data_IF_292958964470
#
_entry.id   IF_292958964470
#
_cell.length_a   1.000
_cell.length_b   1.000
_cell.length_c   1.000
_cell.angle_alpha   90.00
_cell.angle_beta   90.00
_cell.angle_gamma   90.00
#
_symmetry.space_group_name_H-M   'P 1'
#
loop_
_entity.id
_entity.type
_entity.pdbx_description
1 polymer ?
#
# COMPACT_ATOMS: atom_id res chain seq x y z
N UNK A 1 -5.28 19.18 -8.65
CA UNK A 1 -3.81 19.12 -7.94
C UNK A 1 -4.38 18.20 -7.02
N UNK A 2 -3.16 17.68 -6.13
CA UNK A 2 -2.90 16.53 -5.34
C UNK A 2 -3.01 16.98 -3.87
N UNK A 3 -3.97 16.93 -3.11
CA UNK A 3 -4.32 17.30 -1.81
C UNK A 3 -3.06 16.77 -0.91
N UNK A 4 -2.64 17.77 -0.28
CA UNK A 4 -1.58 17.44 1.07
C UNK A 4 -2.35 16.81 1.92
N UNK A 5 -2.61 15.72 2.94
CA UNK A 5 -3.06 15.19 4.14
C UNK A 5 -2.56 15.98 5.28
N UNK A 6 -2.83 16.15 6.83
CA UNK A 6 -2.11 16.18 7.78
C UNK A 6 -2.88 14.70 8.26
N UNK A 7 -1.74 14.23 9.26
CA UNK A 7 -2.09 13.34 10.20
C UNK A 7 -3.94 13.01 10.42
N UNK A 8 -3.95 14.35 11.25
CA UNK A 8 -5.24 14.64 11.68
C UNK A 8 -5.87 14.24 11.14
N UNK A 9 -6.61 14.71 9.81
CA UNK A 9 -6.90 14.59 8.74
C UNK A 9 -7.51 13.26 7.85
N UNK A 10 -6.19 12.67 7.79
CA UNK A 10 -6.07 11.79 7.35
C UNK A 10 -6.41 10.59 8.09
N UNK A 11 -6.34 10.40 9.28
CA UNK A 11 -6.73 9.58 10.40
C UNK A 11 -8.09 10.02 10.56
N UNK A 12 -8.57 11.09 10.33
CA UNK A 12 -10.25 11.31 10.33
C UNK A 12 -11.22 10.57 9.46
N UNK A 13 -10.90 10.94 7.96
CA UNK A 13 -10.94 10.32 6.72
C UNK A 13 -11.13 8.43 7.19
N UNK A 14 -9.81 8.24 7.81
CA UNK A 14 -9.72 6.77 7.35
C UNK A 14 -10.81 6.46 8.60
N UNK A 15 -10.97 6.85 9.14
CA UNK A 15 -11.97 5.96 10.37
C UNK A 15 -13.53 5.99 9.72
N UNK A 16 -13.51 7.05 8.71
CA UNK A 16 -15.03 6.98 8.20
C UNK A 16 -14.94 5.96 6.41
N UNK A 17 -13.74 5.68 6.16
CA UNK A 17 -13.47 4.81 4.87
C UNK A 17 -14.06 3.36 5.65
N UNK A 18 -12.99 3.37 6.58
CA UNK A 18 -13.20 1.85 7.23
C UNK A 18 -12.15 0.62 7.28
N UNK A 19 -11.89 -0.54 7.35
CA UNK A 19 -10.89 -1.34 7.52
C UNK A 19 -10.19 -1.27 5.63
N UNK A 20 -8.82 -1.20 5.60
CA UNK A 20 -8.49 -1.10 4.46
C UNK A 20 -7.01 -2.56 4.88
N UNK A 21 -6.65 -3.46 3.64
CA UNK A 21 -6.03 -4.60 3.20
C UNK A 21 -5.15 -3.81 2.23
N UNK A 22 -3.88 -4.09 2.33
CA UNK A 22 -2.80 -4.11 1.90
C UNK A 22 -2.38 -5.42 1.76
N UNK A 23 -2.20 -5.82 -0.06
CA UNK A 23 -2.04 -7.25 0.02
C UNK A 23 -0.47 -6.92 -1.42
N UNK A 24 0.33 -7.59 -1.01
CA UNK A 24 1.54 -7.53 -1.79
C UNK A 24 2.38 -7.50 -1.54
N UNK A 25 3.73 -7.49 -2.36
CA UNK A 25 4.81 -7.57 -2.28
C UNK A 25 5.60 -6.25 -1.65
N UNK A 26 7.12 -6.37 -1.46
CA UNK A 26 7.69 -5.44 -0.25
C UNK A 26 7.71 -4.10 -0.88
N UNK A 27 6.96 -3.39 -1.88
CA UNK A 27 6.62 -2.45 -2.58
C UNK A 27 5.34 -1.84 -1.21
N UNK A 28 4.37 -3.03 -1.16
CA UNK A 28 3.30 -2.25 -0.53
C UNK A 28 3.47 -2.38 0.78
N UNK A 29 4.38 -3.57 1.39
CA UNK A 29 5.22 -3.27 2.41
C UNK A 29 5.52 -1.89 2.88
N UNK A 30 6.48 -0.91 1.98
CA UNK A 30 6.87 0.07 2.53
C UNK A 30 5.84 1.18 2.09
N UNK A 31 4.77 0.84 1.26
CA UNK A 31 3.96 2.23 1.12
C UNK A 31 2.71 1.69 2.48
N UNK A 32 2.50 0.82 2.77
CA UNK A 32 2.16 -0.07 4.22
C UNK A 32 2.59 1.29 5.73
N UNK A 33 4.06 1.30 5.87
CA UNK A 33 4.91 1.56 6.77
C UNK A 33 4.72 2.87 6.63
N UNK A 34 5.03 3.57 5.41
CA UNK A 34 5.35 5.01 5.59
C UNK A 34 3.86 5.61 5.58
N UNK A 35 2.62 4.92 5.45
CA UNK A 35 1.27 5.35 5.63
C UNK A 35 0.62 5.65 7.15
N UNK A 36 1.51 4.35 7.83
CA UNK A 36 1.32 4.10 9.06
C UNK A 36 1.98 5.16 10.02
N UNK A 37 3.47 5.50 9.43
CA UNK A 37 4.15 6.05 9.89
C UNK A 37 3.56 7.80 10.31
N UNK A 38 3.27 8.32 8.85
CA UNK A 38 2.39 9.34 8.68
C UNK A 38 1.50 9.46 9.71
N UNK A 39 0.82 8.50 9.93
CA UNK A 39 -0.49 8.65 10.86
C UNK A 39 -0.47 8.77 12.13
N UNK A 40 0.70 8.22 12.38
CA UNK A 40 1.10 7.99 13.95
C UNK A 40 1.84 9.19 14.46
N UNK A 41 2.61 10.04 13.74
CA UNK A 41 3.43 10.97 14.41
C UNK A 41 3.52 12.08 13.58
N UNK A 42 2.39 12.39 12.64
CA UNK A 42 2.60 13.40 11.86
C UNK A 42 3.73 14.02 10.56
N UNK A 43 4.15 13.01 10.73
CA UNK A 43 5.25 13.47 9.96
C UNK A 43 5.65 11.91 8.85
N UNK A 44 6.41 12.31 7.58
CA UNK A 44 7.09 11.22 7.05
C UNK A 44 8.22 11.30 7.44
N UNK A 45 8.66 9.65 7.16
CA UNK A 45 10.60 9.85 7.50
C UNK A 45 10.84 10.06 6.39
N UNK A 46 12.46 10.00 6.68
CA UNK A 46 13.39 10.78 5.42
C UNK A 46 14.12 9.59 5.14
N UNK A 47 14.23 9.43 3.32
CA UNK A 47 14.71 8.15 2.83
C UNK A 47 16.34 7.86 3.47
N UNK A 48 16.94 8.90 4.08
CA UNK A 48 18.38 8.91 4.30
C UNK A 48 18.44 8.63 5.82
N UNK A 49 17.41 8.50 6.80
CA UNK A 49 17.33 7.86 7.98
C UNK A 49 18.21 6.78 8.80
N UNK A 50 18.74 5.90 7.42
CA UNK A 50 19.30 4.54 7.96
C UNK A 50 18.35 3.79 8.36
N UNK A 51 18.71 3.12 9.53
CA UNK A 51 17.92 2.15 10.33
C UNK A 51 16.71 2.92 10.80
N UNK A 52 16.65 4.24 10.69
CA UNK A 52 15.63 4.87 11.34
C UNK A 52 14.32 4.86 10.49
N UNK A 53 14.75 4.72 8.84
CA UNK A 53 13.63 4.71 8.34
C UNK A 53 12.87 3.26 7.20
N UNK A 54 11.31 3.51 8.12
CA UNK A 54 10.60 1.80 7.76
C UNK A 54 10.46 1.82 6.09
N UNK A 55 10.80 2.80 4.91
CA UNK A 55 10.68 2.33 3.84
C UNK A 55 12.10 2.01 3.39
N UNK A 56 13.53 1.56 3.75
CA UNK A 56 14.54 1.38 3.50
C UNK A 56 15.09 -0.24 4.13
N UNK A 57 13.89 -0.90 4.50
CA UNK A 57 13.69 -2.51 4.88
C UNK A 57 15.01 -3.06 4.53
N UNK A 58 15.77 -2.94 3.31
CA UNK A 58 16.79 -3.55 2.84
C UNK A 58 18.00 -3.34 3.66
N UNK A 59 18.44 -2.20 4.13
CA UNK A 59 19.07 -1.23 5.62
C UNK A 59 19.06 -2.33 6.75
N UNK A 60 17.80 -2.39 7.19
CA UNK A 60 17.39 -3.58 8.28
C UNK A 60 17.65 -4.49 8.21
N UNK A 61 17.54 -5.38 7.06
CA UNK A 61 17.42 -6.55 6.64
C UNK A 61 19.42 -6.86 6.76
N UNK A 62 20.23 -6.23 5.82
CA UNK A 62 21.63 -6.07 5.99
C UNK A 62 21.96 -5.87 7.61
N UNK A 63 21.49 -5.43 8.73
CA UNK A 63 22.01 -5.18 9.65
C UNK A 63 21.34 -6.86 10.32
N UNK A 64 20.17 -7.25 10.10
CA UNK A 64 19.93 -8.18 10.31
C UNK A 64 20.96 -9.53 10.36
N UNK A 65 21.78 -9.16 8.66
CA UNK A 65 22.60 -9.87 8.40
C UNK A 65 23.95 -10.36 8.76
N UNK A 66 24.52 -8.91 9.09
CA UNK A 66 25.96 -8.42 9.90
C UNK A 66 25.69 -8.86 11.08
N UNK A 67 24.79 -9.40 11.76
CA UNK A 67 24.30 -9.24 13.33
C UNK A 67 24.38 -11.16 13.54
N UNK A 68 24.36 -11.99 12.52
CA UNK A 68 24.56 -13.31 12.50
C UNK A 68 22.70 -13.70 12.26
N UNK A 69 21.54 -12.95 12.36
CA UNK A 69 20.77 -13.58 11.80
C UNK A 69 20.25 -13.88 10.21
N UNK A 70 18.96 -14.21 10.27
CA UNK A 70 18.34 -14.70 8.66
C UNK A 70 18.01 -13.33 8.33
N UNK A 71 18.14 -13.04 6.94
CA UNK A 71 16.84 -11.77 6.24
C UNK A 71 15.73 -12.00 6.64
N UNK A 72 15.34 -11.61 7.91
CA UNK A 72 13.77 -11.99 8.13
C UNK A 72 12.92 -10.27 8.75
N UNK A 73 13.79 -9.33 8.65
CA UNK A 73 13.23 -7.89 8.64
C UNK A 73 12.87 -8.08 10.42
N UNK A 74 13.02 -8.50 11.56
CA UNK A 74 12.68 -8.60 12.30
C UNK A 74 13.01 -7.52 13.66
N UNK A 75 14.10 -6.80 12.98
CA UNK A 75 14.25 -5.41 13.87
C UNK A 75 13.75 -4.25 12.69
N UNK A 76 13.15 -4.95 11.87
CA UNK A 76 12.42 -3.61 11.27
C UNK A 76 10.85 -3.21 11.57
N UNK A 77 10.40 -4.57 12.25
CA UNK A 77 9.18 -4.85 13.06
C UNK A 77 9.22 -4.40 14.41
N UNK A 78 10.60 -5.06 14.74
CA UNK A 78 10.05 -4.48 16.05
C UNK A 78 10.35 -2.73 16.51
N UNK A 79 11.18 -2.35 15.47
CA UNK A 79 11.53 -0.76 15.95
C UNK A 79 9.40 -0.13 15.40
N UNK A 80 8.75 -0.51 14.15
CA UNK A 80 7.52 -0.55 13.96
C UNK A 80 6.80 -0.49 15.70
N UNK A 81 6.93 -1.62 16.20
CA UNK A 81 5.96 -1.79 17.25
C UNK A 81 6.55 -0.78 18.65
N UNK A 82 7.95 -0.52 18.42
CA UNK A 82 8.34 0.77 19.55
C UNK A 82 7.76 1.85 18.90
N UNK A 83 7.45 2.42 18.39
CA UNK A 83 7.21 3.56 17.55
C UNK A 83 5.79 3.62 17.81
N UNK A 84 4.78 2.65 17.95
CA UNK A 84 3.36 2.60 18.37
C UNK A 84 3.28 2.81 19.79
N UNK A 85 3.83 2.24 20.63
CA UNK A 85 4.23 2.45 22.02
C UNK A 85 4.45 3.76 22.44
N UNK A 86 5.39 4.55 21.49
CA UNK A 86 5.71 5.72 22.00
C UNK A 86 5.03 6.60 21.81
N UNK A 87 4.14 6.75 20.30
CA UNK A 87 3.46 7.63 20.40
C UNK A 87 1.88 7.72 20.23
N UNK A 88 1.29 6.58 20.12
CA UNK A 88 0.31 5.95 20.61
C UNK A 88 -0.26 4.83 21.50
N UNK A 89 -0.06 4.92 22.94
CA UNK A 89 -0.35 3.87 23.96
C UNK A 89 -1.29 3.03 23.69
N UNK A 90 -2.29 3.16 23.23
CA UNK A 90 -3.78 3.33 22.99
C UNK A 90 -3.93 2.41 21.71
N UNK A 91 -2.96 2.97 20.73
CA UNK A 91 -3.34 1.51 19.91
C UNK A 91 -2.89 0.18 19.94
N UNK A 92 -2.74 -0.56 18.91
CA UNK A 92 -2.22 -1.85 18.77
C UNK A 92 -1.73 -2.25 17.23
N UNK A 93 -0.80 -3.30 17.38
CA UNK A 93 0.20 -3.67 16.26
C UNK A 93 0.55 -5.22 16.24
N UNK A 94 -0.86 -5.64 15.49
CA UNK A 94 -0.22 -7.65 15.71
C UNK A 94 0.57 -7.92 14.51
N UNK A 95 1.48 -8.83 14.80
CA UNK A 95 2.28 -8.82 13.70
C UNK A 95 2.47 -10.24 13.99
N UNK A 96 2.73 -10.86 12.34
CA UNK A 96 3.32 -12.41 12.51
C UNK A 96 4.31 -12.18 11.11
N UNK A 97 5.42 -12.47 11.28
CA UNK A 97 6.71 -12.82 10.61
C UNK A 97 7.28 -14.11 10.78
N UNK A 98 6.78 -14.71 9.64
CA UNK A 98 7.86 -16.36 9.42
C UNK A 98 8.34 -16.43 8.20
N UNK A 99 9.27 -15.44 7.23
CA UNK A 99 9.42 -15.54 5.80
C UNK A 99 9.75 -16.91 5.42
N UNK A 100 9.74 -17.62 6.35
CA UNK A 100 10.20 -18.95 5.56
C UNK A 100 8.74 -19.96 5.68
N UNK A 101 8.13 -19.58 6.05
CA UNK A 101 6.61 -20.25 6.33
C UNK A 101 5.82 -19.31 5.02
N UNK A 102 6.63 -17.99 3.90
CA UNK A 102 5.68 -17.16 3.34
C UNK A 102 4.46 -16.61 4.25
N UNK A 103 4.87 -16.24 5.51
CA UNK A 103 3.80 -15.48 6.25
C UNK A 103 4.87 -14.15 6.97
N UNK A 104 4.07 -12.87 6.38
CA UNK A 104 4.21 -11.96 6.98
C UNK A 104 3.41 -11.05 7.11
N UNK A 105 2.52 -10.61 8.04
CA UNK A 105 0.97 -9.69 8.25
C UNK A 105 0.78 -8.84 9.25
N UNK A 106 1.22 -7.75 9.80
CA UNK A 106 0.47 -6.87 9.88
C UNK A 106 -0.87 -6.43 9.96
N UNK A 107 -1.82 -5.85 11.27
CA UNK A 107 -2.97 -5.55 11.89
C UNK A 107 -2.82 -4.16 12.48
N UNK A 108 -2.59 -3.47 12.20
CA UNK A 108 -2.63 -2.09 12.78
C UNK A 108 -3.97 -1.34 13.01
N UNK A 109 -4.70 -0.77 13.96
CA UNK A 109 -6.08 -0.90 15.08
C UNK A 109 -5.60 0.65 15.90
N UNK A 110 -5.97 1.84 15.47
CA UNK A 110 -5.52 3.12 16.51
C UNK A 110 -7.28 3.32 16.78
N UNK A 111 -7.49 3.81 17.76
CA UNK A 111 -8.79 4.27 18.20
C UNK A 111 -8.80 5.82 17.39
N UNK A 112 -10.19 6.01 17.45
CA UNK A 112 -10.48 7.20 16.46
C UNK A 112 -10.65 8.17 17.50
N UNK A 113 -11.22 9.35 16.72
CA UNK A 113 -11.20 10.85 17.79
C UNK A 113 -12.90 10.57 18.44
N UNK A 114 -13.64 9.85 17.56
CA UNK A 114 -14.93 9.62 18.11
C UNK A 114 -15.16 8.06 18.87
N UNK A 115 -15.74 8.08 19.85
CA UNK A 115 -16.01 7.00 20.66
C UNK A 115 -16.87 5.74 19.91
N UNK A 116 -15.95 4.26 19.51
CA UNK A 116 -16.22 3.97 18.75
C UNK A 116 -15.38 3.62 17.27
N UNK A 117 -14.90 4.35 16.71
CA UNK A 117 -14.40 4.55 15.83
C UNK A 117 -12.97 4.12 15.87
N UNK A 118 -12.31 3.38 14.56
CA UNK A 118 -11.12 3.22 14.71
C UNK A 118 -10.47 3.23 13.28
N UNK A 119 -9.00 3.63 13.19
CA UNK A 119 -8.62 3.40 11.91
C UNK A 119 -7.90 1.79 12.10
N UNK A 120 -8.34 0.84 10.68
CA UNK A 120 -7.86 -0.17 10.89
C UNK A 120 -6.65 -0.58 9.11
N UNK A 121 -5.84 -0.83 9.52
CA UNK A 121 -4.94 -0.80 8.22
C UNK A 121 -4.55 -2.06 8.37
N UNK A 122 -4.70 -3.47 7.67
CA UNK A 122 -3.88 -4.62 7.54
C UNK A 122 -3.02 -4.45 6.30
N UNK A 123 -1.94 -5.18 6.50
CA UNK A 123 -1.06 -5.73 5.17
C UNK A 123 -1.08 -7.59 5.44
N UNK A 124 -0.77 -8.23 4.31
CA UNK A 124 -0.31 -9.18 4.38
C UNK A 124 0.54 -9.36 3.00
N UNK A 125 1.78 -9.94 3.05
CA UNK A 125 2.72 -9.87 1.61
C UNK A 125 2.19 -11.65 1.06
N UNK A 126 2.12 -11.05 -0.76
CA UNK A 126 1.79 -11.96 -1.02
C UNK A 126 2.67 -11.80 -2.30
N UNK A 127 3.42 -12.97 -2.94
CA UNK A 127 4.54 -12.67 -3.96
C UNK A 127 3.69 -12.68 -4.96
N UNK A 128 2.47 -13.24 -5.53
CA UNK A 128 1.95 -13.34 -6.65
C UNK A 128 0.07 -13.08 -6.49
N UNK A 129 -0.51 -12.70 -7.11
CA UNK A 129 -1.43 -12.18 -7.05
C UNK A 129 -2.51 -13.34 -7.52
N UNK A 130 -2.14 -14.48 -7.42
CA UNK A 130 -3.59 -15.80 -7.90
C UNK A 130 -4.65 -15.46 -6.83
N UNK A 131 -5.86 -16.41 -6.94
CA UNK A 131 -6.99 -16.47 -6.18
C UNK A 131 -7.12 -16.64 -4.85
N UNK A 132 -6.54 -18.06 -4.80
CA UNK A 132 -5.88 -18.85 -3.54
C UNK A 132 -5.22 -18.21 -2.92
N UNK A 133 -4.28 -17.63 -2.57
CA UNK A 133 -3.40 -16.73 -2.36
C UNK A 133 -4.33 -15.36 -1.92
N UNK A 134 -4.37 -14.67 -2.42
CA UNK A 134 -5.60 -13.85 -2.54
C UNK A 134 -7.00 -13.92 -1.54
N UNK A 135 -7.48 -15.37 -1.61
CA UNK A 135 -8.45 -15.70 -0.96
C UNK A 135 -8.36 -15.98 0.42
N UNK A 136 -7.12 -16.83 0.50
CA UNK A 136 -6.42 -17.10 1.99
C UNK A 136 -6.01 -15.48 2.48
N UNK A 137 -5.48 -14.80 2.09
CA UNK A 137 -5.53 -13.32 2.69
C UNK A 137 -6.37 -12.59 3.44
N UNK A 138 -8.03 -12.58 2.50
CA UNK A 138 -9.13 -12.11 3.07
C UNK A 138 -9.67 -13.39 4.17
N UNK A 139 -9.58 -14.65 4.08
CA UNK A 139 -10.29 -15.36 5.41
C UNK A 139 -9.30 -14.93 6.45
N UNK A 140 -7.88 -14.74 6.12
CA UNK A 140 -7.06 -14.10 7.45
C UNK A 140 -7.80 -13.28 8.20
N UNK A 141 -8.23 -11.59 7.37
CA UNK A 141 -8.93 -10.93 7.76
C UNK A 141 -9.96 -11.52 8.50
N UNK A 142 -10.91 -11.70 7.75
CA UNK A 142 -12.32 -12.26 8.06
C UNK A 142 -12.34 -13.02 9.57
N UNK A 143 -11.28 -13.83 9.89
CA UNK A 143 -11.41 -14.98 11.02
C UNK A 143 -10.68 -13.78 11.98
N UNK A 144 -10.12 -12.53 11.67
CA UNK A 144 -10.64 -11.82 12.55
C UNK A 144 -11.53 -11.19 13.05
N UNK A 145 -12.74 -10.90 12.65
CA UNK A 145 -13.81 -10.09 12.85
C UNK A 145 -14.11 -8.95 12.17
N UNK A 146 -12.73 -8.85 11.26
CA UNK A 146 -12.31 -7.39 10.35
C UNK A 146 -13.47 -7.53 8.99
N UNK A 147 -14.37 -6.58 8.44
CA UNK A 147 -14.90 -6.62 7.18
C UNK A 147 -14.30 -5.28 6.71
N UNK A 148 -13.20 -5.84 5.65
CA UNK A 148 -12.56 -4.96 4.92
C UNK A 148 -13.98 -3.69 4.15
N UNK A 149 -13.40 -2.81 3.80
CA UNK A 149 -13.87 -1.54 3.40
C UNK A 149 -12.88 -1.82 1.53
N UNK A 150 -11.59 -2.19 1.55
CA UNK A 150 -10.70 -1.87 0.99
C UNK A 150 -9.53 -3.11 0.90
N UNK A 151 -9.74 -3.48 -0.40
CA UNK A 151 -8.39 -4.56 -0.69
C UNK A 151 -7.41 -4.10 -2.10
N UNK A 152 -6.61 -3.54 -1.43
CA UNK A 152 -5.46 -3.20 -2.35
C UNK A 152 -4.51 -4.24 -2.78
N UNK A 153 -4.46 -4.00 -4.57
CA UNK A 153 -3.84 -5.70 -4.44
C UNK A 153 -2.76 -4.88 -5.55
N UNK A 154 -1.13 -5.44 -5.10
CA UNK A 154 -0.01 -4.73 -5.90
C UNK A 154 0.81 -5.64 -5.76
N UNK A 155 1.37 -6.60 -6.85
CA UNK A 155 2.10 -7.65 -7.01
C UNK A 155 3.66 -7.17 -7.57
N UNK A 156 3.54 -6.10 -7.96
CA UNK A 156 5.03 -5.67 -9.25
C UNK A 156 6.01 -5.74 -8.69
N UNK A 157 6.62 -5.83 -8.29
CA UNK A 157 8.30 -6.36 -8.07
C UNK A 157 8.34 -7.77 -8.40
N UNK A 158 7.80 -8.57 -8.96
CA UNK A 158 7.89 -9.94 -9.34
C UNK A 158 7.69 -9.86 -10.66
N UNK A 159 6.96 -8.74 -11.25
CA UNK A 159 7.29 -9.29 -12.92
C UNK A 159 8.71 -8.68 -13.64
N UNK A 160 9.72 -8.70 -12.53
CA UNK A 160 11.26 -8.37 -13.33
C UNK A 160 11.93 -9.85 -12.50
N UNK A 161 11.67 -10.72 -11.65
CA UNK A 161 11.89 -12.18 -10.81
C UNK A 161 12.15 -13.08 -12.12
N UNK A 162 12.38 -13.84 -12.09
CA UNK A 162 13.15 -15.57 -12.76
C UNK A 162 11.63 -16.01 -13.16
N UNK A 163 10.34 -15.19 -13.28
CA UNK A 163 9.29 -15.75 -13.30
C UNK A 163 8.89 -15.01 -15.07
N UNK A 164 8.36 -15.02 -15.78
CA UNK A 164 8.12 -14.57 -17.26
C UNK A 164 6.98 -14.03 -17.35
N UNK A 165 7.24 -12.40 -16.94
CA UNK A 165 5.87 -11.26 -16.92
C UNK A 165 4.32 -12.25 -16.53
N UNK A 166 4.64 -12.67 -17.64
CA UNK A 166 3.14 -13.53 -18.02
C UNK A 166 2.73 -13.99 -17.19
N UNK A 167 3.42 -15.29 -15.80
CA UNK A 167 3.06 -15.48 -14.63
C UNK A 167 1.52 -15.16 -13.69
N UNK A 168 3.07 -13.74 -13.63
CA UNK A 168 1.76 -12.67 -12.53
C UNK A 168 0.69 -11.92 -13.34
N UNK A 169 0.73 -11.47 -14.43
CA UNK A 169 -0.83 -11.15 -14.92
C UNK A 169 -1.48 -12.21 -14.96
N UNK A 170 -1.20 -13.35 -15.41
CA UNK A 170 -2.20 -14.66 -15.44
C UNK A 170 -2.69 -14.90 -13.94
N UNK A 171 -2.38 -14.66 -13.04
CA UNK A 171 -2.66 -14.78 -11.36
C UNK A 171 -3.55 -13.78 -11.46
N UNK A 172 -3.01 -12.43 -11.32
CA UNK A 172 -3.65 -11.12 -11.42
C UNK A 172 -5.17 -11.48 -12.21
N UNK A 173 -5.22 -12.04 -13.68
CA UNK A 173 -6.29 -11.87 -13.88
C UNK A 173 -7.33 -13.23 -13.15
N UNK A 174 -6.61 -14.49 -13.24
CA UNK A 174 -7.37 -14.90 -12.38
C UNK A 174 -8.11 -14.79 -11.14
N UNK A 175 -7.60 -13.74 -10.25
CA UNK A 175 -8.03 -13.17 -8.95
C UNK A 175 -9.17 -11.95 -9.59
N UNK A 176 -9.37 -11.26 -10.95
CA UNK A 176 -10.02 -10.24 -11.12
C UNK A 176 -11.53 -11.84 -11.69
N UNK A 177 -11.04 -12.44 -12.10
CA UNK A 177 -12.28 -13.57 -12.65
C UNK A 177 -13.10 -14.18 -11.28
N UNK A 178 -11.96 -14.53 -10.03
CA UNK A 178 -12.63 -14.85 -8.97
C UNK A 178 -13.45 -14.16 -7.89
N UNK A 179 -12.59 -12.51 -8.13
CA UNK A 179 -13.12 -11.66 -7.77
C UNK A 179 -15.09 -11.61 -8.32
N UNK A 180 -15.37 -11.32 -9.46
CA UNK A 180 -16.42 -10.74 -9.84
C UNK A 180 -17.15 -12.03 -10.18
N UNK A 181 -17.18 -13.06 -10.16
CA UNK A 181 -17.70 -14.16 -10.25
C UNK A 181 -18.42 -15.07 -8.96
N UNK A 182 -17.57 -15.06 -8.20
CA UNK A 182 -17.75 -15.20 -6.03
C UNK A 182 -17.25 -14.48 -5.13
N UNK A 183 -15.81 -13.86 -5.19
CA UNK A 183 -15.87 -13.46 -3.92
C UNK A 183 -16.90 -11.97 -3.41
N UNK A 184 -17.14 -11.41 -4.17
CA UNK A 184 -18.01 -10.05 -4.26
C UNK A 184 -19.05 -10.50 -3.78
N UNK A 185 -19.74 -11.53 -4.67
CA UNK A 185 -21.27 -11.80 -3.45
C UNK A 185 -20.84 -12.25 -1.75
N UNK A 186 -19.79 -12.66 -1.07
CA UNK A 186 -19.64 -12.72 -0.02
C UNK A 186 -18.99 -11.44 0.88
N UNK A 187 -18.76 -10.71 0.17
CA UNK A 187 -17.76 -9.12 0.33
C UNK A 187 -18.62 -8.21 -0.45
N UNK A 188 -20.06 -7.93 -0.30
CA UNK A 188 -20.91 -7.02 -1.04
C UNK A 188 -20.51 -5.56 -0.61
N UNK A 189 -20.33 -4.83 -0.05
CA UNK A 189 -19.10 -3.78 0.56
C UNK A 189 -18.40 -3.33 0.28
N UNK A 190 -17.30 -4.33 -0.22
CA UNK A 190 -15.72 -4.29 0.03
C UNK A 190 -15.49 -4.02 -1.73
N UNK A 191 -14.50 -2.97 -1.27
CA UNK A 191 -13.87 -3.07 -3.40
C UNK A 191 -12.48 -3.43 -3.58
N UNK A 192 -12.61 -3.99 -3.97
CA UNK A 192 -11.21 -4.47 -4.82
C UNK A 192 -10.62 -3.42 -5.55
N UNK A 193 -8.99 -3.09 -5.54
CA UNK A 193 -8.59 -2.11 -6.37
C UNK A 193 -7.24 -2.61 -6.61
N UNK A 194 -6.92 -3.04 -7.84
CA UNK A 194 -5.79 -2.91 -8.59
C UNK A 194 -5.05 -2.06 -8.42
N UNK A 195 -3.97 -1.72 -7.79
CA UNK A 195 -2.71 -0.93 -8.10
C UNK A 195 -1.83 -1.26 -9.10
N UNK A 196 -1.43 -0.56 -10.16
CA UNK A 196 -1.02 -0.90 -10.66
C UNK A 196 0.67 -0.92 -10.95
N UNK A 197 1.33 -1.60 -11.92
CA UNK A 197 2.75 -1.80 -11.78
C UNK A 197 3.42 -0.74 -13.16
N UNK A 198 4.41 -0.56 -12.70
CA UNK A 198 5.47 0.48 -13.42
C UNK A 198 6.90 -0.20 -13.31
N UNK A 199 7.97 0.24 -13.89
CA UNK A 199 9.42 -0.30 -14.02
C UNK A 199 10.15 0.78 -14.78
N UNK A 200 11.30 1.33 -13.44
CA UNK A 200 12.75 1.69 -14.34
C UNK A 200 13.10 1.50 -15.29
N UNK A 201 13.30 -0.13 -15.19
CA UNK A 201 13.90 -0.98 -16.17
C UNK A 201 13.23 -0.85 -17.77
N UNK A 202 14.72 -0.21 -18.78
CA UNK A 202 14.03 0.03 -20.07
C UNK A 202 13.64 -1.19 -20.79
N UNK A 203 14.31 -2.08 -20.35
CA UNK A 203 14.50 -3.79 -20.96
C UNK A 203 13.12 -4.31 -20.66
N UNK A 204 12.15 -3.86 -19.79
CA UNK A 204 11.22 -4.74 -19.18
C UNK A 204 10.05 -3.68 -19.62
N UNK A 205 10.18 -2.22 -19.61
CA UNK A 205 8.77 -1.70 -19.62
C UNK A 205 7.74 -2.05 -20.94
N UNK A 206 7.99 -2.26 -21.92
CA UNK A 206 7.28 -2.77 -22.94
C UNK A 206 6.49 -3.80 -22.56
N UNK A 207 7.19 -4.87 -22.06
CA UNK A 207 6.49 -6.08 -21.31
C UNK A 207 5.91 -5.83 -20.28
N UNK A 208 6.03 -5.10 -19.16
CA UNK A 208 4.96 -4.90 -18.08
C UNK A 208 3.67 -3.87 -19.07
N UNK A 209 4.27 -3.10 -19.57
CA UNK A 209 2.80 -1.86 -20.24
C UNK A 209 1.84 -3.13 -20.96
N UNK A 210 2.45 -3.82 -21.75
CA UNK A 210 1.80 -4.73 -22.51
C UNK A 210 0.49 -5.66 -21.19
N UNK A 211 1.08 -6.27 -20.46
CA UNK A 211 0.53 -6.89 -19.26
C UNK A 211 -0.34 -5.90 -18.43
N UNK A 212 -0.15 -4.64 -18.18
CA UNK A 212 -0.68 -4.05 -17.68
C UNK A 212 -2.23 -3.63 -18.03
N UNK A 213 -1.90 -3.29 -19.59
CA UNK A 213 -3.29 -3.22 -20.75
C UNK A 213 -4.25 -4.30 -20.25
N UNK A 214 -3.58 -5.48 -20.77
CA UNK A 214 -4.58 -6.56 -20.25
C UNK A 214 -5.69 -7.01 -18.59
N UNK A 215 -4.54 -6.35 -18.05
CA UNK A 215 -5.16 -6.32 -16.42
C UNK A 215 -5.79 -5.44 -15.85
N UNK A 216 -6.01 -4.12 -16.91
CA UNK A 216 -6.80 -2.79 -16.54
C UNK A 216 -8.11 -3.02 -17.30
N UNK A 217 -7.90 -3.82 -18.57
CA UNK A 217 -9.07 -4.27 -19.38
C UNK A 217 -10.47 -5.51 -18.70
N UNK A 218 -9.24 -6.41 -17.94
CA UNK A 218 -9.66 -6.72 -17.09
C UNK A 218 -10.69 -6.64 -15.86
N UNK A 219 -9.92 -5.67 -14.70
CA UNK A 219 -10.49 -4.63 -13.88
C UNK A 219 -11.24 -4.26 -14.20
N UNK A 220 -11.43 -3.60 -15.52
CA UNK A 220 -13.11 -2.92 -15.98
C UNK A 220 -13.79 -3.77 -15.80
N UNK A 221 -14.06 -4.88 -16.42
CA UNK A 221 -14.81 -6.19 -16.64
C UNK A 221 -15.44 -6.65 -15.55
N UNK A 222 -14.58 -6.94 -14.38
CA UNK A 222 -14.27 -7.05 -13.04
C UNK A 222 -15.54 -6.43 -12.04
N UNK A 223 -15.60 -4.78 -12.73
CA UNK A 223 -15.87 -3.50 -11.88
C UNK A 223 -15.08 -3.66 -10.61
N UNK A 224 -13.87 -3.55 -11.12
CA UNK A 224 -12.53 -3.15 -9.75
C UNK A 224 -11.72 -2.12 -10.10
N UNK A 225 -11.50 -1.76 -9.12
CA UNK A 225 -11.20 0.12 -9.66
C UNK A 225 -9.57 -0.32 -9.62
N UNK A 226 -8.81 0.85 -10.60
CA UNK A 226 -7.47 0.43 -10.87
C UNK A 226 -6.93 2.27 -10.28
N UNK A 227 -5.91 1.75 -9.40
CA UNK A 227 -5.03 3.04 -8.91
C UNK A 227 -3.89 2.75 -9.80
N UNK A 228 -3.99 3.82 -11.06
CA UNK A 228 -2.82 3.30 -11.70
C UNK A 228 -1.72 4.12 -11.44
N UNK A 229 -0.50 3.76 -11.18
CA UNK A 229 0.56 4.60 -10.34
C UNK A 229 1.32 5.31 -11.38
N UNK A 230 1.09 4.78 -12.76
CA UNK A 230 1.81 5.74 -13.54
C UNK A 230 1.25 7.46 -14.12
N UNK A 231 -0.35 7.45 -13.92
CA UNK A 231 -1.08 8.10 -14.11
C UNK A 231 -0.80 9.79 -12.91
N UNK A 232 -0.57 8.75 -11.77
CA UNK A 232 -0.17 9.05 -10.29
C UNK A 232 1.22 10.05 -10.92
N UNK A 233 2.17 9.31 -11.15
CA UNK A 233 3.43 9.91 -11.11
C UNK A 233 3.43 10.70 -12.38
N UNK A 234 2.65 10.85 -13.64
CA UNK A 234 2.62 11.85 -14.22
C UNK A 234 1.69 13.27 -13.92
N UNK A 235 0.85 12.96 -12.93
CA UNK A 235 0.13 14.06 -12.30
C UNK A 235 1.30 14.52 -11.27
N UNK A 236 2.08 13.69 -10.55
CA UNK A 236 3.35 14.19 -9.74
C UNK A 236 3.93 14.97 -10.78
N UNK A 237 4.98 14.23 -11.52
CA UNK A 237 5.51 15.11 -12.05
C UNK A 237 4.99 16.68 -13.16
N UNK A 238 4.31 16.82 -13.07
CA UNK A 238 3.38 18.23 -13.44
C UNK A 238 2.90 18.80 -12.63
N UNK A 239 3.17 18.50 -11.30
CA UNK A 239 2.89 19.50 -10.16
C UNK A 239 4.19 19.74 -9.73
N UNK A 240 5.49 19.13 -10.22
CA UNK A 240 7.46 19.25 -9.83
C UNK A 240 7.22 18.84 -8.33
N UNK A 241 6.28 17.50 -8.06
CA UNK A 241 6.64 16.79 -7.12
C UNK A 241 7.67 15.45 -7.15
N UNK A 242 8.26 15.67 -8.33
CA UNK A 242 9.21 14.52 -8.11
C UNK A 242 10.73 14.34 -9.09
N UNK A 243 11.47 14.08 -8.06
CA UNK A 243 12.62 13.44 -8.87
C UNK A 243 12.77 11.62 -8.50
N UNK A 244 13.70 10.94 -9.07
CA UNK A 244 13.97 9.85 -9.14
C UNK A 244 15.25 9.02 -8.20
N UNK A 245 15.37 8.16 -8.04
CA UNK A 245 16.88 8.02 -7.40
C UNK A 245 17.61 6.86 -8.46
N UNK A 246 17.18 6.39 -8.75
CA UNK A 246 18.17 5.47 -9.75
C UNK A 246 17.53 4.69 -10.47
N UNK A 247 17.72 4.07 -11.81
CA UNK A 247 17.56 3.46 -12.85
C UNK A 247 17.44 1.84 -12.45
N UNK A 248 18.08 1.74 -11.36
CA UNK A 248 18.26 0.46 -11.38
C UNK A 248 17.88 -0.30 -10.03
N UNK A 249 16.76 0.37 -9.39
CA UNK A 249 15.90 -0.39 -8.11
C UNK A 249 14.69 -0.35 -8.62
N UNK A 250 13.85 -1.85 -8.64
CA UNK A 250 12.13 -1.87 -8.58
C UNK A 250 11.71 -0.86 -7.23
N UNK A 251 12.44 -0.54 -6.04
CA UNK A 251 12.13 0.19 -5.31
C UNK A 251 12.60 1.15 -5.14
N UNK A 252 11.49 2.43 -4.57
CA UNK A 252 11.57 3.46 -4.77
C UNK A 252 12.14 4.57 -3.63
N UNK A 253 12.47 5.83 -3.98
CA UNK A 253 12.77 6.60 -2.94
C UNK A 253 11.70 6.69 -1.84
N UNK A 254 11.94 7.15 -0.44
CA UNK A 254 11.05 6.96 0.82
C UNK A 254 9.58 8.24 0.11
N UNK A 255 10.42 9.26 -0.61
CA UNK A 255 9.09 10.33 -1.09
C UNK A 255 8.19 9.88 -1.87
N UNK A 256 8.16 8.94 -2.31
CA UNK A 256 7.52 8.35 -3.44
C UNK A 256 6.34 7.21 -2.96
N UNK A 257 6.89 6.60 -1.75
CA UNK A 257 5.92 6.22 -0.99
C UNK A 257 5.14 7.25 -0.52
N UNK A 258 5.40 8.55 0.09
CA UNK A 258 4.96 9.39 0.29
C UNK A 258 3.76 9.80 -0.61
N UNK A 259 3.86 10.21 -1.53
CA UNK A 259 3.47 10.25 -3.02
C UNK A 259 2.04 9.16 -3.38
N UNK A 260 2.87 8.14 -3.15
CA UNK A 260 1.93 7.08 -3.30
C UNK A 260 0.59 6.41 -2.39
N UNK A 261 0.82 7.53 -0.95
CA UNK A 261 -0.16 7.87 0.06
C UNK A 261 -0.55 8.77 0.26
N UNK A 262 -0.25 10.32 -0.11
CA UNK A 262 -0.89 10.82 -0.65
C UNK A 262 -2.07 10.86 -1.81
N UNK A 263 -1.74 10.70 -2.51
CA UNK A 263 -3.36 10.00 -3.99
C UNK A 263 -3.99 9.01 -3.29
N UNK A 264 -3.21 7.75 -2.59
CA UNK A 264 -4.43 7.22 -1.35
C UNK A 264 -5.08 7.86 -0.99
N UNK A 265 -4.70 8.80 -0.29
CA UNK A 265 -5.63 9.61 0.66
C UNK A 265 -6.56 10.86 -0.20
N UNK A 266 -6.01 10.83 -1.14
CA UNK A 266 -6.77 11.68 -2.21
C UNK A 266 -8.22 10.99 -3.06
N UNK A 267 -8.04 9.43 -3.16
CA UNK A 267 -8.49 8.51 -3.72
C UNK A 267 -9.94 8.17 -2.97
N UNK A 268 -9.36 8.07 -1.62
CA UNK A 268 -10.30 7.21 -0.37
C UNK A 268 -10.74 8.78 0.20
N UNK A 269 -10.62 9.32 0.83
CA UNK A 269 -10.90 10.62 1.73
C UNK A 269 -11.91 12.01 0.59
N UNK A 270 -13.18 12.10 0.66
CA UNK A 270 -13.78 13.18 -0.10
C UNK A 270 -12.84 14.32 0.27
N UNK A 271 -13.30 15.36 -0.69
CA UNK A 271 -13.16 16.73 -1.26
C UNK A 271 -13.91 17.12 0.25
N UNK A 272 -12.86 18.04 1.31
CA UNK A 272 -13.70 19.03 1.95
C UNK A 272 -13.89 20.46 1.16
N UNK A 273 -15.18 21.42 1.48
CA UNK A 273 -14.69 22.52 0.85
C UNK A 273 -13.66 23.20 1.14
N UNK A 274 -12.76 23.55 2.76
CA UNK A 274 -11.83 23.99 2.35
C UNK A 274 -10.78 23.21 2.32
N UNK A 275 -10.50 22.21 0.89
CA UNK A 275 -9.81 21.96 -0.10
C UNK A 275 -9.23 22.80 -1.08
N UNK A 276 -10.24 24.00 -1.40
CA UNK A 276 -10.39 24.49 -2.49
C UNK A 276 -10.86 26.05 -1.77
N UNK A 277 -9.90 26.70 -1.81
CA UNK A 277 -9.97 28.13 -1.16
C UNK A 277 -10.72 28.84 -2.57
N UNK A 278 -11.36 29.19 -2.76
CA UNK A 278 -11.93 29.78 -4.11
C UNK A 278 -11.10 30.55 -4.84
N UNK A 279 -10.72 30.48 -6.23
CA UNK A 279 -10.19 30.89 -7.29
C UNK A 279 -10.62 32.02 -7.65
N UNK A 280 -10.10 33.56 -6.55
CA UNK A 280 -10.84 34.48 -6.84
C UNK A 280 -12.04 35.05 -6.42
N UNK A 281 -12.22 35.35 -5.28
CA UNK A 281 -13.33 36.26 -4.72
C UNK A 281 -12.83 37.15 -4.82
N UNK A 282 -12.80 38.35 -6.18
CA UNK A 282 -12.41 39.43 -6.20
C UNK A 282 -13.36 40.14 -4.87
N UNK A 283 -12.61 41.19 -4.05
CA UNK A 283 -13.02 42.24 -3.37
C UNK A 283 -13.12 43.63 -4.29
N UNK A 284 -14.71 43.64 -4.26
CA UNK A 284 -15.22 45.29 -4.91
C UNK A 284 -16.36 45.19 -4.55
#
# INVERSE_FOLDING_TARGET
MLRRFTAKRARACLQDVGPIIFLGDSVTRYQFLTLYYFILTGKYQHAFDGTKSLSNAHRHALEDAVAGGDYRYDRLWEHVQKLVHEFEPTGSLSLVHNRSASQEEAHFVLPGAEAGKKVELLYNYIADGGPEVVGRAVDWVRGRGVKPAYILLNVCAHYHGRRPSTDISKDVLGTLRWWSTSARRKLPDTQLVWKSCTTPFAQYREGVDEEEVKIVKAAKNARVAVYDIRDIALQSWRQHIIATLAPTSVHFYQFWYENFNDMLLNVLCPAAPEDYPEAGGKQA
#
